data_IF_878612261264
#
_entry.id   IF_878612261264
#
_cell.length_a   1.000
_cell.length_b   1.000
_cell.length_c   1.000
_cell.angle_alpha   90.00
_cell.angle_beta   90.00
_cell.angle_gamma   90.00
#
_symmetry.space_group_name_H-M   'P 1'
#
loop_
_entity.id
_entity.type
_entity.pdbx_description
1 polymer ?
#
# COMPACT_ATOMS: atom_id res chain seq x y z
N UNK A 1 34.83 -46.62 13.98
CA UNK A 1 34.77 -45.81 14.69
C UNK A 1 35.40 -44.88 14.47
N UNK A 2 34.43 -43.22 14.17
CA UNK A 2 35.35 -41.77 13.36
C UNK A 2 34.52 -40.89 12.63
N UNK A 3 32.94 -41.59 12.49
CA UNK A 3 32.25 -41.04 11.35
C UNK A 3 31.77 -39.67 12.07
N UNK A 4 31.54 -39.45 13.41
CA UNK A 4 30.43 -38.75 14.03
C UNK A 4 30.85 -37.30 14.49
N UNK A 5 32.06 -36.92 14.67
CA UNK A 5 32.56 -36.12 15.50
C UNK A 5 32.97 -34.43 14.73
N UNK A 6 33.02 -34.81 12.89
CA UNK A 6 33.16 -33.70 12.18
C UNK A 6 31.91 -33.08 12.12
N UNK A 7 30.61 -33.40 12.12
CA UNK A 7 29.37 -32.51 11.83
C UNK A 7 29.31 -31.60 13.07
N UNK A 8 30.04 -31.49 14.23
CA UNK A 8 29.58 -30.58 15.32
C UNK A 8 30.57 -29.12 15.28
N UNK A 9 31.52 -29.23 14.57
CA UNK A 9 32.73 -28.26 14.75
C UNK A 9 31.96 -26.98 13.52
N UNK A 10 31.46 -27.37 12.57
CA UNK A 10 30.68 -26.82 11.62
C UNK A 10 29.74 -25.75 11.99
N UNK A 11 29.12 -26.97 12.47
CA UNK A 11 27.55 -26.28 13.37
C UNK A 11 27.96 -25.24 14.29
N UNK A 12 29.00 -25.12 15.07
CA UNK A 12 29.55 -24.34 16.07
C UNK A 12 30.18 -23.22 15.26
N UNK A 13 30.57 -22.99 14.44
CA UNK A 13 31.19 -21.93 13.50
C UNK A 13 29.97 -20.83 12.36
N UNK A 14 28.97 -21.97 12.38
CA UNK A 14 27.77 -21.27 11.73
C UNK A 14 27.09 -20.13 13.27
N UNK A 15 26.88 -21.28 13.98
CA UNK A 15 26.11 -20.22 14.94
C UNK A 15 26.96 -18.69 15.63
N UNK A 16 28.12 -18.91 15.56
CA UNK A 16 29.19 -17.69 15.44
C UNK A 16 28.91 -17.27 14.73
N UNK A 17 28.76 -17.31 13.09
CA UNK A 17 28.87 -16.17 12.09
C UNK A 17 26.91 -15.84 12.17
N UNK A 18 26.50 -16.43 12.82
CA UNK A 18 24.56 -16.11 13.08
C UNK A 18 24.73 -14.95 14.30
N UNK A 19 25.47 -15.02 15.35
CA UNK A 19 25.20 -13.93 16.31
C UNK A 19 26.16 -12.53 15.74
N UNK A 20 26.83 -12.61 14.92
CA UNK A 20 27.49 -10.85 14.25
C UNK A 20 26.48 -10.58 13.24
N UNK A 21 24.89 -10.87 12.73
CA UNK A 21 23.88 -10.08 12.30
C UNK A 21 23.79 -8.88 12.76
N UNK A 22 23.83 -7.54 12.53
CA UNK A 22 23.51 -6.11 12.66
C UNK A 22 22.20 -6.15 12.87
N UNK A 23 21.95 -5.69 13.94
CA UNK A 23 20.20 -5.06 14.26
C UNK A 23 19.95 -4.79 13.15
N UNK A 24 18.84 -5.62 12.04
CA UNK A 24 17.96 -4.92 11.88
C UNK A 24 17.13 -3.63 12.29
N UNK A 25 17.61 -2.44 11.90
CA UNK A 25 16.99 -1.69 13.01
C UNK A 25 15.15 -1.44 11.75
N UNK A 26 14.42 -2.43 12.26
CA UNK A 26 13.11 -2.07 11.90
C UNK A 26 12.82 -0.74 12.09
N UNK A 27 11.79 0.48 11.30
CA UNK A 27 11.85 1.42 11.38
C UNK A 27 10.82 1.76 12.87
N UNK A 28 12.15 2.68 14.00
CA UNK A 28 11.27 2.59 14.86
C UNK A 28 10.23 4.04 15.44
N UNK A 29 10.20 4.93 13.80
CA UNK A 29 9.29 5.84 13.97
C UNK A 29 8.20 5.60 13.59
N UNK A 30 6.81 5.63 14.61
CA UNK A 30 5.63 6.12 14.51
C UNK A 30 5.52 6.93 13.65
N UNK A 31 5.62 6.75 12.54
CA UNK A 31 5.42 7.68 11.38
C UNK A 31 3.57 7.44 10.79
N UNK A 32 3.07 8.67 11.71
CA UNK A 32 1.46 8.21 11.47
C UNK A 32 1.37 8.71 10.37
N UNK A 33 0.80 8.32 9.26
CA UNK A 33 0.53 8.81 7.78
C UNK A 33 -1.53 9.52 8.12
N UNK A 34 -0.89 11.01 7.73
CA UNK A 34 -1.93 11.06 7.84
C UNK A 34 -2.81 11.41 6.69
N UNK A 35 -4.21 11.28 6.26
CA UNK A 35 -4.18 11.62 4.77
C UNK A 35 -5.50 12.62 4.62
N UNK A 36 -4.86 13.72 3.74
CA UNK A 36 -5.76 15.25 3.65
C UNK A 36 -6.61 14.87 2.30
N UNK A 37 -7.84 14.75 2.45
CA UNK A 37 -8.94 15.14 1.14
C UNK A 37 -9.00 15.72 0.12
N UNK A 38 -8.82 15.77 -0.76
CA UNK A 38 -8.22 16.25 -2.23
C UNK A 38 -9.51 16.93 -2.80
N UNK A 39 -11.07 16.50 -2.46
CA UNK A 39 -12.35 16.34 -3.40
C UNK A 39 -13.31 15.63 -2.59
N UNK A 40 -14.39 15.28 -3.20
CA UNK A 40 -15.72 15.19 -2.99
C UNK A 40 -16.24 13.88 -4.19
N UNK A 41 -16.67 13.27 -4.31
CA UNK A 41 -17.42 12.02 -4.92
C UNK A 41 -18.75 12.30 -5.15
N UNK A 42 -19.58 12.88 -6.30
CA UNK A 42 -20.85 12.37 -6.27
C UNK A 42 -21.43 11.18 -6.98
N UNK A 43 -22.69 10.39 -6.76
CA UNK A 43 -23.21 9.31 -7.29
C UNK A 43 -24.69 9.44 -7.03
N UNK A 44 -25.10 8.55 -7.75
CA UNK A 44 -27.19 8.58 -7.23
C UNK A 44 -27.20 7.45 -6.40
N UNK A 45 -26.08 7.01 -5.75
CA UNK A 45 -25.85 5.86 -4.74
C UNK A 45 -26.38 6.72 -3.52
N UNK A 46 -26.71 5.67 -2.49
CA UNK A 46 -27.03 6.25 -1.49
C UNK A 46 -27.25 4.58 -0.42
N UNK A 47 -27.16 4.80 0.79
CA UNK A 47 -27.17 3.85 1.70
C UNK A 47 -28.45 3.15 1.54
N UNK A 48 -29.87 3.57 1.38
CA UNK A 48 -30.50 2.82 0.89
C UNK A 48 -30.34 2.38 -0.55
N UNK A 49 -30.02 2.25 -1.23
CA UNK A 49 -29.86 2.14 -2.90
C UNK A 49 -28.68 1.23 -3.34
N UNK A 50 -27.40 1.40 -2.25
CA UNK A 50 -26.26 0.49 -2.21
C UNK A 50 -25.45 0.82 -3.48
N UNK A 51 -23.97 1.06 -3.12
CA UNK A 51 -23.35 0.92 -4.14
C UNK A 51 -23.24 -0.23 -5.16
N UNK A 52 -22.94 -0.52 -6.07
CA UNK A 52 -22.24 -1.58 -6.72
C UNK A 52 -21.01 -2.19 -6.14
N UNK A 53 -21.19 -3.48 -6.18
CA UNK A 53 -19.58 -4.26 -5.62
C UNK A 53 -18.48 -3.53 -6.52
N UNK A 54 -18.98 -3.60 -7.86
CA UNK A 54 -18.03 -3.66 -8.69
C UNK A 54 -18.43 -2.32 -9.58
N UNK A 55 -18.11 -0.93 -9.79
CA UNK A 55 -18.46 0.34 -10.85
C UNK A 55 -18.52 -0.43 -12.20
N UNK A 56 -17.56 -1.31 -12.37
CA UNK A 56 -17.46 -2.02 -14.10
C UNK A 56 -18.53 -2.45 -14.29
N UNK A 57 -19.27 -2.62 -13.74
CA UNK A 57 -20.42 -3.81 -13.99
C UNK A 57 -22.09 -2.81 -14.09
N UNK A 58 -21.75 -1.79 -13.73
CA UNK A 58 -22.99 -0.81 -13.86
C UNK A 58 -22.20 0.36 -14.86
N UNK A 59 -21.88 0.11 -15.99
CA UNK A 59 -21.30 1.38 -17.00
C UNK A 59 -21.94 2.46 -17.22
N UNK A 60 -23.67 2.15 -17.07
CA UNK A 60 -24.70 3.70 -16.75
C UNK A 60 -24.36 4.34 -15.76
N UNK A 61 -23.59 3.73 -14.64
CA UNK A 61 -23.45 4.36 -13.23
C UNK A 61 -22.75 5.34 -13.47
N UNK A 62 -23.54 6.67 -13.60
CA UNK A 62 -22.20 7.61 -13.66
C UNK A 62 -21.69 8.40 -12.29
N UNK A 63 -20.80 8.82 -12.39
CA UNK A 63 -20.39 9.91 -11.08
C UNK A 63 -19.07 10.79 -11.26
N UNK A 64 -19.38 11.77 -10.35
CA UNK A 64 -18.68 13.08 -10.37
C UNK A 64 -17.74 13.51 -9.40
N UNK A 65 -16.39 13.60 -10.16
CA UNK A 65 -15.28 13.84 -8.61
C UNK A 65 -15.24 15.73 -8.91
N UNK A 66 -15.20 16.17 -7.53
CA UNK A 66 -15.16 17.79 -7.30
C UNK A 66 -13.74 17.98 -6.74
N UNK A 67 -12.73 18.51 -7.41
CA UNK A 67 -11.76 18.97 -6.66
C UNK A 67 -11.14 19.98 -5.79
N UNK A 68 -10.81 20.04 -4.35
CA UNK A 68 -11.36 21.25 -4.22
C UNK A 68 -10.34 22.53 -4.63
N UNK A 69 -10.49 23.39 -4.69
CA UNK A 69 -9.76 24.62 -5.42
C UNK A 69 -8.02 24.71 -5.09
N UNK A 70 -7.45 24.69 -3.74
CA UNK A 70 -6.27 24.28 -3.91
C UNK A 70 -5.99 23.36 -4.51
N UNK A 71 -6.40 22.17 -5.06
CA UNK A 71 -5.58 20.99 -5.32
C UNK A 71 -6.18 21.50 -7.50
N UNK A 72 -7.30 21.74 -7.53
CA UNK A 72 -7.64 22.28 -8.95
C UNK A 72 -5.81 22.20 -9.49
N UNK A 73 -4.99 23.31 -9.86
CA UNK A 73 -3.91 23.02 -10.49
C UNK A 73 -3.05 22.35 -10.86
N UNK A 74 -3.27 20.72 -10.31
CA UNK A 74 -2.36 19.43 -10.64
C UNK A 74 -3.30 19.06 -11.57
N UNK A 75 -4.55 19.43 -12.33
CA UNK A 75 -5.61 18.88 -13.04
C UNK A 75 -4.97 19.34 -14.53
N UNK A 76 -4.15 20.08 -14.55
CA UNK A 76 -3.98 20.88 -15.93
C UNK A 76 -3.50 19.67 -17.29
N UNK A 77 -3.15 18.42 -17.46
CA UNK A 77 -2.81 17.53 -18.22
C UNK A 77 -3.80 16.58 -18.15
N UNK A 78 -5.28 16.12 -17.07
CA UNK A 78 -5.96 15.32 -17.02
C UNK A 78 -6.77 15.18 -17.78
N UNK A 79 -7.44 16.43 -19.10
CA UNK A 79 -7.92 16.03 -20.13
C UNK A 79 -7.44 15.36 -21.24
N UNK A 80 -5.88 14.98 -21.11
CA UNK A 80 -5.32 14.18 -21.73
C UNK A 80 -5.22 12.43 -21.96
N UNK A 81 -6.25 12.18 -20.71
CA UNK A 81 -6.41 10.99 -20.46
C UNK A 81 -7.66 10.43 -20.32
N UNK A 82 -7.97 9.51 -21.01
CA UNK A 82 -9.76 8.90 -21.04
C UNK A 82 -10.14 8.36 -19.94
N UNK A 83 -8.86 7.57 -19.50
CA UNK A 83 -9.27 6.81 -18.24
C UNK A 83 -8.25 6.99 -17.11
N UNK A 84 -8.29 7.02 -15.87
CA UNK A 84 -7.46 7.42 -14.77
C UNK A 84 -7.62 6.17 -14.01
#
# INVERSE_FOLDING_TARGET
MFACLKQSRNSLVLLLILSFYPCIKAQTTQKQIRYTPIGTFYSDYTPKTGAPRQGILMPEGKGKIKIFKEYQSALKMLDWFEYI
#
